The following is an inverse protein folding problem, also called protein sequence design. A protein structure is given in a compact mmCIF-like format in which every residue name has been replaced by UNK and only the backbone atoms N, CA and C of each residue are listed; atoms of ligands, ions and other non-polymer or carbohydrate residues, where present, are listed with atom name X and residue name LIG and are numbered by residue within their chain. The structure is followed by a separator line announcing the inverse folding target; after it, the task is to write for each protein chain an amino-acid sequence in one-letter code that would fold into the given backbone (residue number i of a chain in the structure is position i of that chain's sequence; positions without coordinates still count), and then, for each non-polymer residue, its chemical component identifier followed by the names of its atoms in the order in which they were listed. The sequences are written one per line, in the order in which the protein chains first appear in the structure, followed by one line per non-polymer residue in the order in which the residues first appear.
data_IF_679542308016
#
_entry.id   IF_679542308016
#
_cell.length_a   1.000
_cell.length_b   1.000
_cell.length_c   1.000
_cell.angle_alpha   90.00
_cell.angle_beta   90.00
_cell.angle_gamma   90.00
#
_symmetry.space_group_name_H-M   'P 1'
#
loop_
_entity.id
_entity.type
_entity.pdbx_description
1 polymer ?
#
# COMPACT_ATOMS: atom_id res chain seq x y z
N UNK A 1 -5.08 16.11 -5.18
CA UNK A 1 -4.82 15.77 -6.52
C UNK A 1 -6.24 15.56 -7.40
N UNK A 2 -5.74 15.52 -8.60
CA UNK A 2 -6.98 15.45 -9.26
C UNK A 2 -7.33 14.00 -9.97
N UNK A 3 -8.59 14.29 -9.89
CA UNK A 3 -9.25 13.06 -10.73
C UNK A 3 -8.73 11.96 -11.29
N UNK A 4 -7.88 12.36 -12.77
CA UNK A 4 -7.23 12.26 -13.47
C UNK A 4 -6.11 11.13 -12.56
N UNK A 5 -5.27 12.06 -12.12
CA UNK A 5 -4.27 11.01 -11.44
C UNK A 5 -4.11 10.49 -10.39
N UNK A 6 -5.84 10.07 -9.53
CA UNK A 6 -5.96 8.97 -8.29
C UNK A 6 -6.51 8.33 -9.29
N UNK A 7 -7.03 8.26 -10.49
CA UNK A 7 -8.03 7.15 -10.96
C UNK A 7 -7.21 7.09 -12.35
N UNK A 8 -7.59 8.23 -12.90
CA UNK A 8 -8.34 7.79 -14.43
C UNK A 8 -6.70 6.80 -15.30
N UNK A 9 -5.54 7.72 -14.90
CA UNK A 9 -4.37 7.16 -15.14
C UNK A 9 -3.96 5.91 -14.60
N UNK A 10 -4.35 5.37 -14.03
CA UNK A 10 -4.15 4.26 -12.96
C UNK A 10 -5.00 2.82 -13.64
N UNK A 11 -5.57 3.45 -14.92
CA UNK A 11 -6.67 2.03 -15.34
C UNK A 11 -8.19 2.36 -14.56
N UNK A 12 -8.32 2.76 -13.64
CA UNK A 12 -9.74 2.95 -13.11
C UNK A 12 -10.53 3.53 -14.05
N UNK A 13 -11.59 2.53 -14.45
CA UNK A 13 -12.48 3.00 -15.11
C UNK A 13 -13.73 4.04 -14.42
N UNK A 14 -14.13 5.24 -15.54
CA UNK A 14 -15.02 6.08 -15.16
C UNK A 14 -16.77 5.46 -14.62
N UNK A 15 -16.74 4.24 -14.27
CA UNK A 15 -17.93 3.60 -13.11
C UNK A 15 -17.78 3.42 -12.11
N UNK A 16 -18.76 4.21 -11.42
CA UNK A 16 -19.11 4.58 -10.16
C UNK A 16 -18.57 3.06 -9.46
N UNK A 17 -18.79 2.22 -9.10
CA UNK A 17 -18.39 1.09 -8.06
C UNK A 17 -16.91 1.20 -7.55
N UNK A 18 -16.41 1.81 -8.36
CA UNK A 18 -14.61 1.98 -8.91
C UNK A 18 -13.96 2.86 -7.70
N UNK A 19 -14.77 3.72 -7.97
CA UNK A 19 -14.41 5.36 -7.24
C UNK A 19 -14.97 4.89 -5.44
N UNK A 20 -16.52 4.77 -5.52
CA UNK A 20 -17.41 4.47 -4.44
C UNK A 20 -16.31 3.69 -3.33
N UNK A 21 -15.91 2.58 -3.87
CA UNK A 21 -15.06 1.54 -2.78
C UNK A 21 -13.73 2.08 -2.50
N UNK A 22 -13.58 3.69 -2.63
CA UNK A 22 -12.12 3.77 -1.88
C UNK A 22 -12.95 5.13 -0.96
N UNK A 23 -13.84 4.94 -0.86
CA UNK A 23 -14.34 6.34 0.51
C UNK A 23 -13.60 7.47 0.24
N UNK A 24 -13.80 8.26 -1.39
CA UNK A 24 -13.02 9.26 -1.28
C UNK A 24 -13.62 10.58 -0.94
N UNK A 25 -12.63 11.37 -0.23
CA UNK A 25 -13.30 13.17 0.04
C UNK A 25 -13.18 13.93 -1.18
N UNK A 26 -14.32 13.74 -1.98
CA UNK A 26 -14.10 15.55 -3.35
C UNK A 26 -14.11 17.08 -2.56
N UNK A 27 -13.41 17.39 -3.46
CA UNK A 27 -13.30 19.02 -2.75
C UNK A 27 -14.25 19.58 -3.67
N UNK A 28 -15.10 20.82 -2.98
CA UNK A 28 -15.52 21.81 -4.04
C UNK A 28 -15.05 21.96 -5.68
N UNK A 29 -13.81 22.23 -5.92
CA UNK A 29 -13.13 22.57 -7.02
C UNK A 29 -12.60 21.78 -7.90
N UNK A 30 -13.07 20.44 -7.50
CA UNK A 30 -12.92 19.10 -8.23
C UNK A 30 -12.33 18.64 -7.97
N UNK A 31 -10.98 18.74 -7.17
CA UNK A 31 -10.27 17.84 -6.78
C UNK A 31 -10.71 17.10 -5.56
N UNK A 32 -9.72 16.47 -4.89
CA UNK A 32 -9.92 15.62 -3.96
C UNK A 32 -8.58 14.97 -3.07
N UNK A 33 -9.00 14.14 -2.02
CA UNK A 33 -7.87 14.44 -1.14
C UNK A 33 -7.51 12.62 -1.07
N UNK A 34 -6.01 12.60 -2.11
CA UNK A 34 -5.67 11.15 -2.64
C UNK A 34 -5.68 10.22 -2.00
N UNK A 35 -6.43 9.01 -1.75
CA UNK A 35 -6.34 7.72 -1.13
C UNK A 35 -5.46 6.80 -0.77
N UNK A 36 -4.10 7.45 -1.53
CA UNK A 36 -2.94 6.65 -1.70
C UNK A 36 -2.00 7.27 -2.43
N UNK A 37 -0.57 7.18 -2.29
CA UNK A 37 0.35 7.64 -2.63
C UNK A 37 0.41 7.83 -4.03
N UNK A 38 0.06 6.77 -4.80
CA UNK A 38 0.32 6.20 -6.16
C UNK A 38 0.13 7.14 -7.48
N UNK A 39 -0.41 8.24 -7.13
CA UNK A 39 -0.38 9.62 -8.22
C UNK A 39 0.91 9.74 -8.56
N UNK A 40 2.13 9.45 -7.45
CA UNK A 40 3.35 10.05 -7.87
C UNK A 40 3.82 8.85 -8.57
N UNK A 41 3.92 7.57 -8.72
CA UNK A 41 3.80 6.46 -9.80
C UNK A 41 3.77 7.35 -11.76
N UNK A 42 3.01 8.01 -11.36
CA UNK A 42 2.08 8.15 -12.95
C UNK A 42 2.92 9.69 -13.48
N UNK A 43 3.01 10.18 -12.29
CA UNK A 43 3.65 11.83 -12.44
C UNK A 43 5.37 11.48 -12.70
N UNK A 44 5.93 10.99 -11.97
CA UNK A 44 7.23 9.87 -12.35
C UNK A 44 7.99 9.60 -13.63
N UNK A 45 6.97 8.71 -13.90
CA UNK A 45 6.50 7.47 -15.23
C UNK A 45 6.41 8.62 -16.42
N UNK A 46 5.43 9.71 -16.43
CA UNK A 46 5.36 10.91 -17.33
C UNK A 46 6.45 11.56 -17.38
N UNK A 47 7.82 12.05 -16.61
CA UNK A 47 8.68 13.16 -16.20
C UNK A 47 9.92 12.57 -17.00
N UNK A 48 10.26 11.33 -16.51
CA UNK A 48 11.52 10.35 -16.77
C UNK A 48 11.26 9.18 -17.21
N UNK A 49 12.47 8.56 -17.53
CA UNK A 49 12.93 7.72 -18.38
C UNK A 49 13.45 6.12 -17.40
N UNK A 50 12.57 4.90 -17.88
CA UNK A 50 13.23 3.99 -16.72
C UNK A 50 14.95 3.71 -16.76
N UNK A 51 15.48 2.83 -15.85
CA UNK A 51 15.01 2.35 -14.75
C UNK A 51 14.67 3.38 -13.60
N UNK A 52 13.08 3.03 -13.34
CA UNK A 52 12.28 3.66 -11.47
C UNK A 52 12.89 2.69 -10.65
N UNK A 53 13.35 3.96 -9.80
CA UNK A 53 13.05 2.87 -7.89
C UNK A 53 12.83 3.86 -7.14
N UNK A 54 11.59 3.94 -6.31
CA UNK A 54 11.28 5.42 -6.08
C UNK A 54 10.36 4.59 -4.68
N UNK A 55 10.71 5.00 -3.87
CA UNK A 55 9.82 5.17 -1.94
C UNK A 55 9.12 6.48 -1.62
N UNK A 56 7.65 6.05 -1.49
CA UNK A 56 7.21 7.40 -1.93
C UNK A 56 6.54 7.58 -0.41
N UNK A 57 6.45 8.19 0.94
CA UNK A 57 5.89 8.68 2.08
C UNK A 57 4.88 9.47 2.15
N UNK A 58 3.60 9.34 2.74
CA UNK A 58 2.87 10.29 2.38
C UNK A 58 1.64 10.39 3.09
N UNK A 59 0.87 11.53 3.40
CA UNK A 59 -0.40 11.51 4.50
C UNK A 59 -1.70 11.11 3.25
N UNK A 60 -2.60 10.37 3.09
CA UNK A 60 -4.11 9.24 2.68
C UNK A 60 -5.04 10.10 3.93
N UNK A 61 -5.56 10.07 2.69
CA UNK A 61 -7.56 9.64 3.36
C UNK A 61 -8.51 9.27 2.35
N UNK A 62 -9.14 8.47 3.70
CA UNK A 62 -10.55 7.79 3.16
C UNK A 62 -11.33 7.85 3.79
N UNK A 63 -12.45 7.60 3.30
CA UNK A 63 -14.10 8.02 4.06
C UNK A 63 -14.40 6.80 4.94
N UNK A 64 -13.81 6.22 5.85
CA UNK A 64 -13.87 5.13 6.68
C UNK A 64 -14.49 5.43 7.88
N UNK A 65 -14.91 4.90 8.73
CA UNK A 65 -15.69 4.55 10.08
C UNK A 65 -14.26 4.60 11.07
N UNK A 66 -14.11 5.40 12.17
CA UNK A 66 -12.93 5.45 12.85
C UNK A 66 -12.92 4.34 13.74
N UNK A 67 -12.16 3.67 13.72
CA UNK A 67 -12.22 1.99 15.03
C UNK A 67 -10.40 1.84 15.32
N UNK A 68 -10.64 1.12 16.27
CA UNK A 68 -9.24 0.24 16.50
C UNK A 68 -8.04 -0.17 15.19
N UNK A 69 -8.32 -0.08 14.22
CA UNK A 69 -7.30 -0.42 13.09
C UNK A 69 -7.77 0.21 11.81
N UNK A 70 -8.09 1.05 12.07
CA UNK A 70 -8.95 2.37 10.46
C UNK A 70 -8.96 3.29 11.14
N UNK A 71 -8.16 4.48 10.56
CA UNK A 71 -8.59 6.23 10.73
C UNK A 71 -8.69 6.59 9.16
N UNK A 72 -9.41 7.44 9.43
CA UNK A 72 -9.77 8.31 8.14
C UNK A 72 -8.95 9.45 7.61
N UNK A 73 -7.72 9.41 8.36
CA UNK A 73 -6.39 10.18 7.77
C UNK A 73 -5.47 8.92 7.99
N UNK A 74 -4.27 8.81 7.07
CA UNK A 74 -3.30 7.75 7.86
C UNK A 74 -2.05 7.93 6.75
N UNK A 75 -0.77 7.37 7.25
CA UNK A 75 0.45 7.72 6.12
C UNK A 75 0.73 6.63 5.32
N UNK A 76 1.04 6.33 4.02
CA UNK A 76 1.19 5.30 3.32
C UNK A 76 2.49 5.35 2.83
N UNK A 77 3.26 4.70 2.83
CA UNK A 77 4.66 4.46 2.33
C UNK A 77 4.28 3.52 0.84
N UNK A 78 4.72 3.82 -0.20
CA UNK A 78 4.01 3.37 -1.76
C UNK A 78 5.72 2.92 -2.04
N UNK A 79 6.28 1.89 -2.19
CA UNK A 79 7.64 1.55 -3.40
C UNK A 79 7.94 1.07 -4.63
N UNK A 80 7.82 1.46 -5.36
CA UNK A 80 7.69 1.55 -6.62
C UNK A 80 9.04 1.09 -7.63
N UNK A 81 8.87 0.22 -8.80
CA UNK A 81 10.41 -0.46 -9.73
C UNK A 81 10.00 -0.42 -10.33
N UNK A 82 10.48 0.24 -11.85
CA UNK A 82 10.02 -0.40 -13.01
C UNK A 82 11.50 -0.10 -13.65
N UNK A 83 12.11 -1.44 -14.41
CA UNK A 83 12.88 -1.68 -15.33
C UNK A 83 12.57 -2.90 -16.37
N UNK A 84 13.50 -3.39 -16.94
CA UNK A 84 13.47 -4.65 -17.37
C UNK A 84 13.81 -5.86 -16.95
N UNK A 85 12.49 -6.73 -17.14
CA UNK A 85 13.02 -7.78 -17.09
C UNK A 85 11.99 -8.17 -15.43
N UNK A 86 11.58 -7.29 -14.96
CA UNK A 86 10.98 -7.55 -13.52
C UNK A 86 10.08 -8.31 -13.28
N UNK A 87 10.13 -9.20 -11.94
CA UNK A 87 9.02 -10.10 -11.76
C UNK A 87 8.53 -10.00 -10.52
N UNK A 88 7.61 -10.92 -10.16
CA UNK A 88 6.39 -10.95 -9.40
C UNK A 88 7.79 -11.84 -8.35
N UNK A 89 8.72 -12.46 -8.69
CA UNK A 89 9.60 -12.98 -8.16
C UNK A 89 10.56 -12.15 -7.10
N UNK A 90 11.20 -11.21 -7.86
CA UNK A 90 11.71 -10.17 -7.55
C UNK A 90 10.93 -9.12 -6.21
N UNK A 91 9.61 -8.93 -6.76
CA UNK A 91 8.44 -8.05 -5.97
C UNK A 91 8.73 -9.15 -4.37
N UNK A 92 8.53 -10.24 -4.45
CA UNK A 92 8.33 -11.69 -3.19
C UNK A 92 9.75 -11.40 -2.41
N UNK A 93 11.20 -11.26 -3.80
CA UNK A 93 11.94 -11.58 -2.67
C UNK A 93 12.18 -10.22 -1.85
N UNK A 94 12.22 -8.64 -2.69
CA UNK A 94 12.42 -7.62 -1.85
C UNK A 94 11.31 -7.74 -0.94
N UNK A 95 10.28 -7.79 -0.79
CA UNK A 95 9.62 -7.96 0.60
C UNK A 95 9.79 -8.87 1.69
N UNK A 96 10.03 -9.88 1.55
CA UNK A 96 10.53 -11.16 1.99
C UNK A 96 11.86 -10.28 2.74
N UNK A 97 13.09 -10.00 2.09
CA UNK A 97 13.87 -9.30 2.94
C UNK A 97 13.32 -7.94 3.61
N UNK A 98 12.32 -7.41 3.30
CA UNK A 98 12.17 -6.26 4.16
C UNK A 98 11.73 -6.70 5.66
N UNK A 99 10.76 -7.77 5.48
CA UNK A 99 10.05 -7.88 6.77
C UNK A 99 10.69 -8.59 7.85
N UNK A 100 11.64 -9.82 7.40
CA UNK A 100 12.89 -10.58 7.91
C UNK A 100 13.72 -9.15 8.67
N UNK A 101 14.30 -8.04 7.82
CA UNK A 101 15.27 -7.37 7.86
C UNK A 101 14.29 -6.54 9.40
N UNK A 102 13.13 -5.94 8.89
CA UNK A 102 12.17 -4.90 9.55
C UNK A 102 11.37 -5.62 11.15
N UNK A 103 11.02 -6.93 10.95
CA UNK A 103 10.28 -7.39 12.03
C UNK A 103 10.70 -8.68 12.94
N UNK A 104 12.03 -9.28 12.42
CA UNK A 104 12.72 -10.38 12.41
C UNK A 104 12.81 -11.49 11.75
N UNK A 105 14.03 -12.40 11.68
CA UNK A 105 14.40 -13.16 10.42
C UNK A 105 13.65 -14.21 10.80
N UNK A 106 12.57 -14.89 11.76
CA UNK A 106 11.15 -15.86 12.36
C UNK A 106 10.45 -15.21 11.53
N UNK A 107 10.14 -13.95 11.34
CA UNK A 107 8.85 -14.07 10.83
C UNK A 107 8.21 -14.07 9.57
N UNK A 108 7.41 -14.97 8.94
CA UNK A 108 6.96 -15.47 7.77
C UNK A 108 6.15 -14.69 6.57
N UNK A 109 6.59 -14.54 5.95
CA UNK A 109 5.45 -13.87 4.54
C UNK A 109 4.66 -15.01 3.78
N UNK A 110 3.34 -14.84 3.45
CA UNK A 110 2.30 -15.12 2.79
C UNK A 110 2.18 -14.00 1.47
N UNK A 111 1.74 -15.07 0.50
CA UNK A 111 0.95 -14.05 -0.65
C UNK A 111 -0.06 -14.77 -0.63
N UNK A 112 -1.27 -13.86 -1.07
CA UNK A 112 -2.83 -14.31 -1.00
C UNK A 112 -3.45 -13.74 -2.63
N UNK A 113 -3.75 -14.01 -3.57
CA UNK A 113 -4.17 -13.27 -4.58
C UNK A 113 -5.29 -12.33 -4.25
N UNK A 114 -5.35 -11.15 -5.25
CA UNK A 114 -5.97 -10.11 -5.12
C UNK A 114 -6.25 -9.51 -5.76
N UNK A 115 -7.23 -8.74 -5.85
CA UNK A 115 -7.33 -7.54 -6.94
C UNK A 115 -7.03 -6.00 -6.74
N UNK A 116 -6.26 -5.71 -7.40
CA UNK A 116 -6.59 -4.25 -7.70
C UNK A 116 -6.43 -3.47 -9.32
N UNK A 117 -7.04 -2.25 -9.77
CA UNK A 117 -7.46 -2.29 -10.55
C UNK A 117 -5.83 -1.61 -11.62
N UNK A 118 -5.08 -1.34 -10.77
CA UNK A 118 -3.76 -0.83 -11.28
C UNK A 118 -2.38 -1.97 -11.11
N UNK A 119 -2.85 -3.20 -10.67
CA UNK A 119 -1.51 -4.23 -10.81
C UNK A 119 -2.17 -5.58 -11.39
N UNK A 120 -1.58 -5.63 -11.97
CA UNK A 120 -1.44 -7.52 -12.65
C UNK A 120 -0.65 -8.58 -12.72
N UNK A 121 -0.49 -9.83 -11.57
CA UNK A 121 -1.17 -10.11 -10.53
C UNK A 121 -1.02 -9.19 -9.57
N UNK A 122 -2.28 -9.24 -9.29
CA UNK A 122 -2.06 -8.59 -7.17
C UNK A 122 -2.01 -9.36 -6.71
N UNK A 123 -1.68 -9.26 -5.23
CA UNK A 123 -1.75 -9.81 -4.41
C UNK A 123 -1.78 -8.55 -2.66
N UNK A 124 -2.18 -9.57 -1.99
CA UNK A 124 -2.02 -9.31 -0.64
C UNK A 124 -0.95 -10.15 -0.01
N UNK A 125 -0.48 -9.27 1.16
CA UNK A 125 1.02 -9.75 1.65
C UNK A 125 0.53 -9.66 3.46
N UNK A 126 0.76 -10.78 3.83
CA UNK A 126 0.62 -11.51 5.33
C UNK A 126 2.19 -11.92 6.12
N UNK A 127 1.77 -11.42 6.94
CA UNK A 127 3.36 -11.64 7.84
C UNK A 127 2.83 -12.77 9.02
N UNK A 128 3.43 -13.75 9.26
CA UNK A 128 3.21 -14.81 10.74
C UNK A 128 2.73 -13.55 11.91
N UNK A 129 1.64 -13.66 12.40
CA UNK A 129 1.06 -12.81 13.41
C UNK A 129 2.40 -12.84 14.69
N UNK A 130 2.41 -11.55 14.89
CA UNK A 130 3.68 -11.12 16.14
C UNK A 130 3.23 -11.27 17.22
N UNK A 131 2.05 -11.46 17.50
CA UNK A 131 1.76 -10.96 18.89
C UNK A 131 1.62 -12.43 19.41
N UNK A 132 1.04 -13.77 18.70
CA UNK A 132 1.00 -14.87 19.10
C UNK A 132 2.03 -15.72 18.51
N UNK A 133 2.98 -15.45 18.08
CA UNK A 133 4.04 -16.13 17.21
C UNK A 133 3.34 -17.29 16.01
N UNK A 134 2.19 -16.65 15.28
CA UNK A 134 1.24 -17.70 14.78
C UNK A 134 0.50 -18.75 14.79
N UNK A 135 0.51 -18.83 16.85
CA UNK A 135 -0.57 -19.95 16.68
C UNK A 135 -1.98 -19.49 16.93
N UNK A 136 -2.45 -18.04 16.62
CA UNK A 136 -3.76 -17.59 17.09
C UNK A 136 -3.68 -17.03 17.89
N UNK A 137 -4.51 -15.66 17.98
CA UNK A 137 -5.09 -14.83 19.24
C UNK A 137 -6.00 -13.68 18.04
N UNK A 138 -6.72 -12.83 19.15
CA UNK A 138 -7.72 -11.94 19.20
C UNK A 138 -7.53 -11.42 18.18
N UNK A 139 -5.55 -10.82 17.99
CA UNK A 139 -5.65 -9.74 17.09
C UNK A 139 -5.41 -9.91 15.68
N UNK A 140 -4.84 -11.03 15.14
CA UNK A 140 -5.32 -12.03 14.13
C UNK A 140 -6.73 -13.05 13.64
N UNK A 141 -7.61 -12.69 14.73
CA UNK A 141 -8.86 -13.34 14.62
C UNK A 141 -8.74 -14.81 14.38
N UNK A 142 -7.33 -15.56 15.44
CA UNK A 142 -7.47 -16.69 15.34
C UNK A 142 -6.79 -17.56 14.44
N UNK A 143 -6.20 -16.35 13.02
CA UNK A 143 -5.68 -17.42 11.87
C UNK A 143 -4.13 -17.36 11.99
N UNK A 144 -3.28 -17.04 12.80
CA UNK A 144 -2.09 -16.78 13.02
C UNK A 144 -1.64 -15.73 11.95
N UNK A 145 -2.35 -15.02 11.30
CA UNK A 145 -1.57 -14.17 10.09
C UNK A 145 -2.17 -12.73 10.38
N UNK A 146 -1.42 -12.20 10.04
CA UNK A 146 -2.03 -10.39 9.91
C UNK A 146 -1.44 -9.93 8.52
N UNK A 147 -2.43 -9.78 7.57
CA UNK A 147 -2.53 -8.33 6.45
C UNK A 147 -1.58 -7.23 7.06
N UNK A 148 -0.72 -7.00 6.00
CA UNK A 148 0.67 -5.98 5.82
C UNK A 148 0.28 -4.76 5.00
N UNK A 149 -0.01 -5.48 3.70
CA UNK A 149 0.25 -4.02 2.52
C UNK A 149 -0.27 -5.16 1.58
N UNK A 150 -1.17 -4.06 0.65
CA UNK A 150 -1.11 -4.42 -1.15
C UNK A 150 -0.02 -4.47 -1.88
N UNK A 151 0.13 -5.67 -3.21
CA UNK A 151 1.07 -5.34 -4.19
C UNK A 151 0.64 -5.88 -5.32
N UNK A 152 1.61 -5.75 -6.50
CA UNK A 152 1.20 -6.49 -7.72
C UNK A 152 2.42 -6.19 -8.73
N UNK A 153 2.12 -6.62 -10.03
CA UNK A 153 2.87 -6.11 -11.28
C UNK A 153 2.12 -5.00 -11.38
N UNK A 154 2.79 -3.86 -11.85
CA UNK A 154 2.19 -3.06 -12.81
C UNK A 154 1.78 -3.66 -14.20
N UNK A 155 0.17 -2.90 -13.51
CA UNK A 155 -0.60 -3.28 -14.90
C UNK A 155 -0.75 -2.54 -16.02
N UNK A 156 -0.18 -3.42 -17.40
CA UNK A 156 0.61 -3.31 -18.79
C UNK A 156 -0.14 -1.82 -18.77
N UNK A 157 -1.48 -1.71 -18.80
CA UNK A 157 -2.07 -0.51 -19.26
C UNK A 157 -1.77 0.83 -18.72
N UNK A 158 -1.49 0.65 -17.13
CA UNK A 158 -0.38 2.10 -16.95
C UNK A 158 0.91 2.49 -17.47
N UNK A 159 1.60 1.13 -17.97
CA UNK A 159 2.85 1.41 -18.26
C UNK A 159 1.96 2.31 -19.80
N UNK A 160 1.49 1.48 -20.33
CA UNK A 160 1.10 2.44 -21.59
C UNK A 160 0.33 4.06 -21.42
N UNK A 161 -0.30 4.30 -20.69
CA UNK A 161 -0.91 5.41 -20.46
C UNK A 161 -0.36 6.67 -20.13
N UNK A 162 0.96 5.93 -19.58
CA UNK A 162 2.68 6.87 -19.33
C UNK A 162 3.29 6.84 -20.45
N UNK A 163 2.84 6.55 -21.82
CA UNK A 163 3.55 6.59 -23.22
C UNK A 163 4.68 5.01 -22.79
N UNK A 164 5.11 4.28 -22.12
CA UNK A 164 6.07 3.28 -21.74
C UNK A 164 5.30 1.77 -22.21
N UNK A 165 6.23 1.40 -23.32
CA UNK A 165 6.46 -0.07 -24.06
C UNK A 165 6.28 -1.39 -22.72
N UNK A 166 5.06 -2.00 -22.43
CA UNK A 166 4.84 -2.55 -21.66
C UNK A 166 5.67 -4.18 -22.17
N UNK A 167 6.04 -3.94 -23.52
CA UNK A 167 6.66 -5.53 -23.96
C UNK A 167 8.36 -5.81 -23.31
N UNK A 168 8.52 -4.01 -23.56
CA UNK A 168 9.98 -3.88 -22.94
C UNK A 168 10.24 -3.69 -21.31
N UNK A 169 8.98 -3.12 -21.17
CA UNK A 169 9.58 -2.34 -18.98
C UNK A 169 8.16 -3.29 -18.39
N UNK A 170 8.92 -3.84 -17.57
CA UNK A 170 8.19 -4.22 -16.45
C UNK A 170 7.99 -4.16 -14.92
N UNK A 171 7.41 -3.94 -13.86
CA UNK A 171 7.71 -3.86 -12.87
C UNK A 171 6.52 -4.09 -11.58
N UNK A 172 6.81 -3.80 -10.54
CA UNK A 172 6.08 -3.81 -9.20
C UNK A 172 5.55 -2.24 -8.42
N UNK A 173 4.68 -2.41 -7.50
CA UNK A 173 4.18 -1.97 -6.71
C UNK A 173 3.90 -2.37 -5.46
N UNK A 174 4.01 -1.46 -4.05
CA UNK A 174 3.86 -1.81 -3.05
C UNK A 174 3.37 -0.99 -2.36
N UNK A 175 2.16 -0.53 -0.93
CA UNK A 175 1.43 -0.33 -0.34
C UNK A 175 1.16 -0.45 0.96
N UNK A 176 2.16 0.24 2.03
CA UNK A 176 1.65 -0.63 3.52
C UNK A 176 1.26 1.24 4.15
N UNK A 177 0.47 0.77 5.01
CA UNK A 177 0.15 1.83 6.09
C UNK A 177 1.34 1.87 7.16
N UNK A 178 1.78 3.09 7.21
CA UNK A 178 2.78 3.24 8.35
C UNK A 178 2.18 2.83 9.68
N UNK A 179 0.96 3.31 10.04
CA UNK A 179 0.46 3.28 11.52
C UNK A 179 0.59 1.45 11.84
N UNK A 180 -0.14 0.98 10.62
CA UNK A 180 -0.67 -0.99 10.76
C UNK A 180 1.30 -1.16 10.88
N UNK A 181 1.99 -0.53 10.26
CA UNK A 181 3.32 -1.00 10.51
C UNK A 181 4.27 -0.67 11.58
N UNK A 182 4.06 0.37 12.30
CA UNK A 182 4.21 0.59 13.44
C UNK A 182 3.22 -0.19 14.67
N UNK A 183 1.78 -0.11 14.29
CA UNK A 183 1.48 -0.88 15.21
C UNK A 183 1.65 -2.19 16.03
N UNK A 184 2.23 -3.18 14.55
CA UNK A 184 2.80 -4.36 14.96
C UNK A 184 4.36 -4.23 15.15
N UNK A 185 5.01 -3.12 14.99
CA UNK A 185 6.47 -3.35 15.32
C UNK A 185 6.56 -3.01 17.21
N UNK A 186 5.56 -2.23 17.57
CA UNK A 186 5.28 -1.35 18.89
C UNK A 186 4.49 -2.11 19.32
N UNK A 187 3.99 -3.13 19.31
CA UNK A 187 2.87 -3.86 20.05
C UNK A 187 1.48 -3.32 20.49
N UNK A 188 1.39 -2.09 19.16
CA UNK A 188 0.51 -1.27 19.70
C UNK A 188 -1.15 -1.94 19.09
N UNK A 189 -2.22 -1.56 20.12
CA UNK A 189 -3.18 -2.32 19.73
C UNK A 189 -4.43 -1.63 18.69
N UNK A 190 -4.57 0.04 19.13
CA UNK A 190 -5.01 0.91 18.74
C UNK A 190 -4.51 1.75 18.28
N UNK A 191 -4.52 1.89 17.14
CA UNK A 191 -4.41 3.06 15.86
C UNK A 191 -4.69 4.79 16.38
N UNK A 192 -6.18 4.77 17.08
CA UNK A 192 -6.13 6.45 17.68
C UNK A 192 -5.11 6.84 18.37
N UNK A 193 -4.32 5.85 19.38
CA UNK A 193 -3.72 6.40 19.82
C UNK A 193 -2.70 7.06 19.57
N UNK A 194 -2.21 7.15 18.03
CA UNK A 194 -1.32 7.74 17.22
C UNK A 194 -2.16 9.72 17.08
N UNK A 195 -3.15 9.25 17.08
CA UNK A 195 -4.26 10.98 16.42
C UNK A 195 -4.21 11.64 17.99
N UNK A 196 -4.11 10.67 19.24
CA UNK A 196 -5.01 11.40 20.46
C UNK A 196 -4.24 12.52 21.12
N UNK A 197 -2.88 12.11 20.33
CA UNK A 197 -1.87 12.84 21.16
C UNK A 197 -1.55 13.05 22.54
N UNK A 198 -2.17 12.04 23.13
CA UNK A 198 -1.21 11.66 24.66
C UNK A 198 0.44 11.31 24.88
N UNK A 199 0.65 12.41 25.30
CA UNK A 199 1.68 12.45 26.30
C UNK A 199 2.38 11.02 26.82
N UNK A 200 1.14 10.23 27.43
CA UNK A 200 1.97 9.32 28.32
C UNK A 200 2.19 8.04 26.63
N UNK A 201 1.56 8.04 26.20
CA UNK A 201 1.16 7.19 25.30
C UNK A 201 2.92 7.46 24.27
N UNK A 202 3.02 8.66 23.40
CA UNK A 202 4.37 9.30 23.01
C UNK A 202 5.60 9.33 23.48
N UNK A 203 5.38 9.03 25.10
CA UNK A 203 6.66 8.99 25.42
C UNK A 203 7.45 7.80 26.14
N UNK A 204 6.45 6.48 25.77
CA UNK A 204 6.91 5.66 25.41
C UNK A 204 8.15 4.88 24.18
N UNK A 205 8.17 5.70 23.25
CA UNK A 205 9.21 5.38 21.99
C UNK A 205 10.27 6.31 22.53
#
# INVERSE_FOLDING_TARGET
ETEHDNFQSRTFTAAPPARDAQDTFFLPDGNLLRTHTSPVQVRTMEKGKPPFKFVVPGRVYRHEAVDATHHHIFHQVEGFLVDEGVSFADLKGVLDAFVKKFYGPEIKTRFRPSFFPFTEPSAEMDISCIFCAGKGCRICKQSGWVETLGCGMIHPNVLKNCQMDPERWSGFAFGMGVERTAMFKYRVDDIRHFYQNDLRFLRQF
#
